data_IF_618600062904
#
_entry.id   IF_618600062904
#
_cell.length_a   1.000
_cell.length_b   1.000
_cell.length_c   1.000
_cell.angle_alpha   90.00
_cell.angle_beta   90.00
_cell.angle_gamma   90.00
#
_symmetry.space_group_name_H-M   'P 1'
#
loop_
_entity.id
_entity.type
_entity.pdbx_description
1 polymer ?
2 polymer ?
3 non-polymer ?
4 water ?
#
loop_
_entity_poly.entity_id
_entity_poly.type
_entity_poly.pdbx_seq_one_letter_code
_entity_poly.pdbx_strand_id
2 'polydeoxyribonucleotide' '(DC)(DC)(DT)(DA)(DT)(DT)(DG)(DT)(DT)(DG)(DC)(DA)(DA)(DT)(DT)(DG)(DC)(DA)(DA)(DC)(DA)(DA)(DT)(DA)(DG)(DG)' ?
#
# COMPACT_ATOMS: atom_id res chain seq x y z
N UNK A 4 -19.94 -8.75 8.25
CA UNK A 4 -18.81 -9.57 7.83
C UNK A 4 -17.49 -9.02 8.39
N UNK A 5 -16.48 -9.88 8.44
CA UNK A 5 -15.19 -9.49 8.99
C UNK A 5 -14.46 -8.53 8.04
N UNK A 6 -13.42 -7.90 8.58
CA UNK A 6 -12.65 -6.91 7.85
C UNK A 6 -11.39 -7.56 7.26
N UNK A 7 -11.08 -7.16 6.03
CA UNK A 7 -9.86 -7.60 5.36
C UNK A 7 -8.99 -6.43 4.92
N UNK A 8 -9.57 -5.24 4.73
CA UNK A 8 -8.83 -4.11 4.20
C UNK A 8 -7.68 -3.72 5.12
N UNK A 9 -7.86 -3.86 6.43
CA UNK A 9 -6.87 -3.34 7.37
C UNK A 9 -5.56 -4.12 7.27
N UNK A 10 -5.63 -5.45 7.31
CA UNK A 10 -4.42 -6.26 7.21
C UNK A 10 -3.74 -6.07 5.85
N UNK A 11 -4.53 -5.99 4.78
CA UNK A 11 -3.94 -5.80 3.45
C UNK A 11 -3.16 -4.50 3.39
N UNK A 12 -3.64 -3.47 4.09
CA UNK A 12 -2.92 -2.21 4.10
C UNK A 12 -1.60 -2.31 4.84
N UNK A 13 -1.59 -3.03 5.96
CA UNK A 13 -0.38 -3.17 6.76
C UNK A 13 0.67 -3.97 6.00
N UNK A 14 0.26 -5.10 5.42
CA UNK A 14 1.19 -5.97 4.71
C UNK A 14 1.82 -5.23 3.52
N UNK A 15 1.02 -4.46 2.79
CA UNK A 15 1.55 -3.78 1.61
C UNK A 15 2.47 -2.63 1.99
N UNK A 16 2.22 -2.00 3.14
CA UNK A 16 3.10 -0.92 3.58
C UNK A 16 4.46 -1.47 4.02
N UNK A 17 4.47 -2.58 4.76
CA UNK A 17 5.73 -3.17 5.22
C UNK A 17 6.55 -3.69 4.05
N UNK A 18 5.94 -4.50 3.19
CA UNK A 18 6.66 -5.03 2.03
C UNK A 18 7.18 -3.92 1.14
N UNK A 19 6.44 -2.81 1.03
CA UNK A 19 6.93 -1.70 0.22
C UNK A 19 8.09 -1.00 0.92
N UNK A 20 7.96 -0.73 2.21
CA UNK A 20 9.02 -0.01 2.93
C UNK A 20 10.30 -0.83 2.99
N UNK A 21 10.19 -2.14 3.17
CA UNK A 21 11.37 -3.01 3.13
C UNK A 21 12.04 -2.92 1.77
N UNK A 22 11.27 -3.06 0.70
CA UNK A 22 11.83 -3.03 -0.64
C UNK A 22 12.40 -1.66 -0.98
N UNK A 23 11.83 -0.58 -0.43
CA UNK A 23 12.34 0.76 -0.71
C UNK A 23 13.73 0.96 -0.15
N UNK A 24 13.92 0.62 1.13
CA UNK A 24 15.21 0.83 1.77
C UNK A 24 16.27 -0.07 1.15
N UNK A 25 15.90 -1.31 0.82
CA UNK A 25 16.87 -2.23 0.26
C UNK A 25 17.19 -1.92 -1.20
N UNK A 26 16.25 -1.34 -1.94
CA UNK A 26 16.52 -0.88 -3.29
C UNK A 26 17.06 0.54 -3.33
N UNK A 27 17.17 1.20 -2.17
CA UNK A 27 17.84 2.49 -2.11
C UNK A 27 19.32 2.36 -2.47
N UNK A 28 19.92 1.21 -2.16
CA UNK A 28 21.33 0.98 -2.51
C UNK A 28 21.52 0.95 -4.02
N UNK A 29 20.49 0.55 -4.78
CA UNK A 29 20.56 0.51 -6.23
C UNK A 29 20.06 1.80 -6.87
N UNK A 30 20.03 2.89 -6.12
CA UNK A 30 19.68 4.23 -6.58
C UNK A 30 18.26 4.33 -7.16
N UNK A 31 17.34 3.47 -6.71
CA UNK A 31 15.93 3.57 -7.06
C UNK A 31 15.20 4.35 -5.97
N UNK A 32 14.25 5.19 -6.37
CA UNK A 32 13.64 6.11 -5.43
C UNK A 32 12.55 5.42 -4.62
N UNK A 33 11.61 6.21 -4.11
CA UNK A 33 10.67 5.73 -3.10
C UNK A 33 9.77 4.63 -3.64
N UNK A 34 9.36 4.72 -4.90
CA UNK A 34 8.47 3.73 -5.46
C UNK A 34 8.76 3.39 -6.90
N UNK A 35 9.98 3.65 -7.34
CA UNK A 35 10.30 3.52 -8.75
C UNK A 35 10.51 2.07 -9.18
N UNK A 36 10.72 1.15 -8.24
CA UNK A 36 11.10 -0.21 -8.61
C UNK A 36 9.92 -0.98 -9.20
N UNK A 37 8.69 -0.63 -8.77
CA UNK A 37 7.50 -1.34 -9.26
C UNK A 37 7.35 -1.19 -10.77
N UNK A 38 7.75 -0.05 -11.33
CA UNK A 38 7.64 0.15 -12.77
C UNK A 38 8.65 -0.71 -13.52
N UNK A 39 9.92 -0.65 -13.11
CA UNK A 39 10.97 -1.34 -13.88
C UNK A 39 10.74 -2.84 -13.91
N UNK A 40 10.17 -3.41 -12.84
CA UNK A 40 9.85 -4.83 -12.84
C UNK A 40 8.88 -5.15 -13.96
N UNK A 41 7.87 -4.30 -14.16
CA UNK A 41 6.85 -4.57 -15.17
C UNK A 41 7.35 -4.25 -16.58
N UNK A 42 8.17 -3.20 -16.72
CA UNK A 42 8.67 -2.83 -18.04
C UNK A 42 9.58 -3.90 -18.60
N UNK A 43 10.43 -4.50 -17.75
CA UNK A 43 11.36 -5.51 -18.22
C UNK A 43 10.63 -6.75 -18.75
N UNK A 44 9.52 -7.12 -18.11
CA UNK A 44 8.74 -8.28 -18.51
C UNK A 44 7.69 -7.96 -19.57
N UNK A 45 7.44 -6.67 -19.84
CA UNK A 45 6.49 -6.24 -20.85
C UNK A 45 7.14 -5.12 -21.67
N UNK A 46 8.10 -5.51 -22.51
CA UNK A 46 8.81 -4.54 -23.33
C UNK A 46 7.89 -3.96 -24.40
N UNK A 47 8.01 -2.66 -24.63
CA UNK A 47 7.12 -1.97 -25.54
C UNK A 47 5.82 -1.52 -24.93
N UNK A 48 5.71 -1.56 -23.60
CA UNK A 48 4.45 -1.20 -22.95
C UNK A 48 4.32 0.32 -22.89
N UNK A 49 3.09 0.79 -22.73
CA UNK A 49 2.79 2.20 -22.67
C UNK A 49 2.57 2.58 -21.21
N UNK A 50 2.70 3.88 -20.93
CA UNK A 50 2.52 4.36 -19.56
C UNK A 50 1.08 4.14 -19.09
N UNK A 51 0.10 4.30 -19.98
CA UNK A 51 -1.29 4.18 -19.57
C UNK A 51 -1.62 2.75 -19.15
N UNK A 52 -1.04 1.76 -19.84
CA UNK A 52 -1.30 0.37 -19.48
C UNK A 52 -0.73 0.04 -18.11
N UNK A 53 0.43 0.62 -17.77
CA UNK A 53 1.00 0.42 -16.44
C UNK A 53 0.11 1.01 -15.36
N UNK A 54 -0.49 2.17 -15.65
CA UNK A 54 -1.41 2.79 -14.69
C UNK A 54 -2.57 1.86 -14.37
N UNK A 55 -3.02 1.09 -15.36
CA UNK A 55 -4.16 0.20 -15.16
C UNK A 55 -3.78 -1.03 -14.35
N UNK A 56 -2.65 -1.66 -14.67
CA UNK A 56 -2.25 -2.88 -13.98
C UNK A 56 -1.81 -2.58 -12.56
N UNK A 57 -1.02 -1.52 -12.36
CA UNK A 57 -0.50 -1.20 -11.05
C UNK A 57 -1.49 -0.46 -10.17
N UNK A 58 -2.48 0.20 -10.77
CA UNK A 58 -3.51 0.92 -10.03
C UNK A 58 -2.93 2.08 -9.23
N UNK A 59 -2.06 2.87 -9.89
CA UNK A 59 -1.53 4.09 -9.32
C UNK A 59 -1.93 5.27 -10.19
N UNK A 60 -1.74 6.48 -9.67
CA UNK A 60 -2.16 7.67 -10.38
C UNK A 60 -1.37 7.85 -11.68
N UNK A 61 -1.99 8.49 -12.67
CA UNK A 61 -1.32 8.74 -13.94
C UNK A 61 -0.26 9.82 -13.80
N UNK A 62 -0.50 10.82 -12.94
CA UNK A 62 0.51 11.86 -12.72
C UNK A 62 1.66 11.33 -11.87
N UNK A 63 1.36 10.51 -10.86
CA UNK A 63 2.41 9.88 -10.07
C UNK A 63 3.34 9.06 -10.97
N UNK A 64 2.76 8.34 -11.93
CA UNK A 64 3.55 7.57 -12.88
C UNK A 64 4.46 8.50 -13.69
N UNK A 65 3.85 9.33 -14.55
CA UNK A 65 4.61 10.09 -15.56
C UNK A 65 5.81 10.80 -14.94
N UNK A 66 5.63 11.42 -13.77
CA UNK A 66 6.74 12.07 -13.10
C UNK A 66 7.81 11.07 -12.68
N UNK A 67 7.38 9.88 -12.22
CA UNK A 67 8.33 8.88 -11.76
C UNK A 67 9.05 8.23 -12.95
N UNK A 68 8.34 7.96 -14.05
CA UNK A 68 8.99 7.37 -15.22
C UNK A 68 10.04 8.31 -15.78
N UNK A 69 9.86 9.62 -15.59
CA UNK A 69 10.85 10.58 -16.08
C UNK A 69 12.21 10.31 -15.46
N UNK A 70 12.25 10.11 -14.15
CA UNK A 70 13.51 9.81 -13.46
C UNK A 70 14.09 8.49 -13.93
N UNK A 71 13.24 7.49 -14.17
CA UNK A 71 13.72 6.21 -14.70
C UNK A 71 14.49 6.40 -15.99
N UNK A 72 14.01 7.30 -16.86
CA UNK A 72 14.75 7.60 -18.07
C UNK A 72 15.83 8.66 -17.84
N UNK A 73 15.54 9.65 -16.98
CA UNK A 73 16.52 10.68 -16.67
C UNK A 73 17.78 10.11 -16.03
N UNK A 74 17.62 9.06 -15.21
CA UNK A 74 18.75 8.37 -14.61
C UNK A 74 19.17 7.14 -15.40
N UNK A 75 18.77 7.07 -16.67
CA UNK A 75 19.30 6.07 -17.59
C UNK A 75 18.85 4.65 -17.33
N UNK A 76 17.74 4.45 -16.61
CA UNK A 76 17.29 3.10 -16.28
C UNK A 76 16.35 2.52 -17.32
N UNK A 77 15.56 3.35 -18.00
CA UNK A 77 14.73 2.94 -19.13
C UNK A 77 14.91 3.94 -20.26
N UNK A 78 14.16 3.74 -21.34
CA UNK A 78 14.25 4.60 -22.52
C UNK A 78 12.85 4.77 -23.10
N UNK A 79 12.53 6.01 -23.51
CA UNK A 79 11.26 6.32 -24.15
C UNK A 79 11.46 6.34 -25.66
N UNK A 80 10.71 5.50 -26.36
CA UNK A 80 10.83 5.37 -27.81
C UNK A 80 9.52 5.74 -28.49
N UNK A 81 9.64 6.28 -29.70
CA UNK A 81 8.49 6.64 -30.50
C UNK A 81 8.30 5.63 -31.62
N UNK A 82 7.04 5.37 -31.95
CA UNK A 82 6.69 4.46 -33.03
C UNK A 82 6.31 5.25 -34.27
N UNK A 83 6.30 4.54 -35.42
CA UNK A 83 5.92 5.19 -36.67
C UNK A 83 4.42 5.47 -36.71
N UNK A 84 3.61 4.51 -36.27
CA UNK A 84 2.17 4.56 -36.44
C UNK A 84 1.48 5.46 -35.42
N UNK A 85 2.16 5.84 -34.35
CA UNK A 85 1.51 6.54 -33.24
C UNK A 85 2.44 7.60 -32.69
N UNK A 86 2.03 8.86 -32.79
CA UNK A 86 2.75 9.98 -32.20
C UNK A 86 2.26 10.31 -30.79
N UNK A 87 1.35 9.52 -30.24
CA UNK A 87 0.85 9.70 -28.87
C UNK A 87 1.43 8.68 -27.90
N UNK A 88 1.58 7.44 -28.33
CA UNK A 88 2.08 6.38 -27.47
C UNK A 88 3.60 6.40 -27.41
N UNK A 89 4.13 6.08 -26.22
CA UNK A 89 5.57 6.01 -25.96
C UNK A 89 5.86 4.60 -25.47
N UNK A 90 6.34 3.74 -26.36
CA UNK A 90 6.68 2.38 -25.99
C UNK A 90 7.90 2.38 -25.07
N UNK A 91 7.73 1.84 -23.86
CA UNK A 91 8.75 1.90 -22.84
C UNK A 91 9.62 0.64 -22.86
N UNK A 92 10.93 0.84 -22.96
CA UNK A 92 11.91 -0.24 -22.93
C UNK A 92 12.95 0.07 -21.85
N UNK A 93 13.50 -0.97 -21.23
CA UNK A 93 14.58 -0.74 -20.26
C UNK A 93 15.92 -0.56 -20.94
N UNK A 94 16.84 0.09 -20.23
CA UNK A 94 18.21 0.24 -20.69
C UNK A 94 19.00 -1.01 -20.32
N UNK A 95 20.31 -0.99 -20.53
CA UNK A 95 21.12 -2.16 -20.19
C UNK A 95 21.36 -2.24 -18.69
N UNK A 96 21.54 -1.10 -18.03
CA UNK A 96 21.59 -1.10 -16.58
C UNK A 96 20.23 -1.40 -15.97
N UNK A 97 19.15 -1.26 -16.74
CA UNK A 97 17.85 -1.68 -16.26
C UNK A 97 17.66 -3.18 -16.34
N UNK A 98 18.18 -3.81 -17.40
CA UNK A 98 18.06 -5.26 -17.54
C UNK A 98 18.88 -5.99 -16.48
N UNK A 99 20.06 -5.47 -16.13
CA UNK A 99 20.89 -6.11 -15.12
C UNK A 99 20.31 -5.98 -13.72
N UNK A 100 19.41 -5.01 -13.50
CA UNK A 100 18.79 -4.87 -12.19
C UNK A 100 17.63 -5.84 -12.00
N UNK A 101 17.01 -6.30 -13.08
CA UNK A 101 15.84 -7.15 -12.96
C UNK A 101 16.11 -8.46 -12.21
N UNK A 102 17.16 -9.24 -12.52
CA UNK A 102 17.41 -10.46 -11.72
C UNK A 102 17.72 -10.18 -10.25
N UNK A 103 18.19 -8.98 -9.91
CA UNK A 103 18.43 -8.65 -8.50
C UNK A 103 17.13 -8.28 -7.80
N UNK A 104 16.24 -7.56 -8.50
CA UNK A 104 15.01 -7.09 -7.88
C UNK A 104 14.06 -8.24 -7.61
N UNK A 105 13.94 -9.18 -8.55
CA UNK A 105 13.06 -10.33 -8.37
C UNK A 105 13.74 -11.37 -7.49
N UNK A 106 14.89 -11.01 -6.91
CA UNK A 106 15.54 -11.82 -5.89
C UNK A 106 15.24 -11.33 -4.49
N UNK A 107 15.15 -10.01 -4.30
CA UNK A 107 14.67 -9.47 -3.04
C UNK A 107 13.16 -9.69 -2.89
N UNK A 108 12.41 -9.43 -3.96
CA UNK A 108 10.97 -9.68 -3.93
C UNK A 108 10.69 -11.16 -3.69
N UNK A 109 11.44 -12.03 -4.35
CA UNK A 109 11.26 -13.47 -4.14
C UNK A 109 11.48 -13.84 -2.69
N UNK A 110 12.51 -13.29 -2.06
CA UNK A 110 12.78 -13.64 -0.67
C UNK A 110 11.77 -13.00 0.27
N UNK A 111 11.42 -11.73 0.04
CA UNK A 111 10.36 -11.10 0.82
C UNK A 111 9.05 -11.87 0.68
N UNK A 112 8.80 -12.46 -0.48
CA UNK A 112 7.61 -13.27 -0.65
C UNK A 112 7.71 -14.55 0.16
N UNK A 113 8.88 -15.18 0.18
CA UNK A 113 9.08 -16.40 0.96
C UNK A 113 8.94 -16.13 2.46
N UNK A 114 9.45 -15.00 2.94
CA UNK A 114 9.27 -14.62 4.34
C UNK A 114 7.79 -14.41 4.64
N UNK A 115 7.07 -13.76 3.72
CA UNK A 115 5.66 -13.52 3.93
C UNK A 115 4.85 -14.82 3.88
N UNK A 116 5.20 -15.73 2.97
CA UNK A 116 4.54 -17.03 2.87
C UNK A 116 5.33 -18.06 3.66
N UNK A 117 5.25 -17.93 4.98
CA UNK A 117 5.96 -18.79 5.91
C UNK A 117 4.95 -19.69 6.60
N UNK A 118 5.09 -21.00 6.39
CA UNK A 118 4.19 -21.96 6.98
C UNK A 118 3.03 -22.39 6.11
N UNK A 119 2.87 -21.79 4.94
CA UNK A 119 1.83 -22.17 4.00
C UNK A 119 2.29 -23.34 3.15
N UNK A 120 1.45 -24.37 3.05
CA UNK A 120 1.73 -25.44 2.11
C UNK A 120 1.49 -24.97 0.68
N UNK A 121 1.91 -25.78 -0.29
CA UNK A 121 1.79 -25.38 -1.69
C UNK A 121 0.35 -25.13 -2.09
N UNK A 122 -0.59 -25.85 -1.48
CA UNK A 122 -2.00 -25.63 -1.76
C UNK A 122 -2.51 -24.36 -1.08
N UNK A 123 -2.02 -24.06 0.13
CA UNK A 123 -2.52 -22.91 0.86
C UNK A 123 -2.19 -21.59 0.15
N UNK A 124 -1.05 -21.55 -0.56
CA UNK A 124 -0.72 -20.32 -1.27
C UNK A 124 -1.57 -20.18 -2.52
N UNK A 125 -1.98 -21.29 -3.14
CA UNK A 125 -2.87 -21.21 -4.30
C UNK A 125 -4.25 -20.73 -3.89
N UNK A 126 -4.75 -21.22 -2.77
CA UNK A 126 -6.00 -20.75 -2.20
C UNK A 126 -5.91 -19.27 -1.83
N UNK A 127 -4.68 -18.79 -1.64
CA UNK A 127 -4.46 -17.38 -1.37
C UNK A 127 -4.26 -16.58 -2.65
N UNK A 128 -3.59 -17.16 -3.65
CA UNK A 128 -3.42 -16.49 -4.93
C UNK A 128 -4.77 -16.30 -5.62
N UNK A 129 -5.58 -17.35 -5.66
CA UNK A 129 -6.91 -17.26 -6.26
C UNK A 129 -7.82 -16.32 -5.47
N UNK A 130 -7.64 -16.26 -4.14
CA UNK A 130 -8.48 -15.38 -3.35
C UNK A 130 -8.11 -13.91 -3.59
N UNK A 131 -6.81 -13.62 -3.65
CA UNK A 131 -6.39 -12.24 -3.89
C UNK A 131 -6.66 -11.81 -5.33
N UNK A 132 -6.74 -12.77 -6.25
CA UNK A 132 -7.05 -12.43 -7.63
C UNK A 132 -8.48 -11.90 -7.76
N UNK A 133 -9.43 -12.52 -7.05
CA UNK A 133 -10.80 -12.01 -7.06
C UNK A 133 -10.88 -10.64 -6.42
N UNK A 134 -10.24 -10.45 -5.27
CA UNK A 134 -10.27 -9.15 -4.60
C UNK A 134 -9.69 -8.08 -5.51
N UNK A 135 -8.64 -8.41 -6.25
CA UNK A 135 -8.08 -7.45 -7.19
C UNK A 135 -9.08 -7.15 -8.31
N UNK A 136 -9.79 -8.16 -8.78
CA UNK A 136 -10.78 -7.98 -9.83
C UNK A 136 -12.02 -7.28 -9.30
N UNK A 137 -12.47 -7.66 -8.10
CA UNK A 137 -13.68 -7.06 -7.52
C UNK A 137 -13.52 -5.56 -7.36
N UNK A 138 -12.32 -5.10 -7.00
CA UNK A 138 -12.10 -3.69 -6.73
C UNK A 138 -11.68 -2.93 -7.99
N UNK A 139 -11.48 -3.62 -9.12
CA UNK A 139 -10.97 -2.97 -10.32
C UNK A 139 -11.97 -1.96 -10.86
N UNK A 140 -13.25 -2.31 -10.90
CA UNK A 140 -14.25 -1.40 -11.45
C UNK A 140 -14.37 -0.14 -10.61
N UNK A 141 -14.47 -0.29 -9.29
CA UNK A 141 -14.74 0.87 -8.44
C UNK A 141 -13.56 1.84 -8.41
N UNK A 142 -12.34 1.37 -8.63
CA UNK A 142 -11.19 2.26 -8.59
C UNK A 142 -11.21 3.22 -9.77
N UNK A 143 -11.36 2.70 -10.99
CA UNK A 143 -11.47 3.57 -12.16
C UNK A 143 -12.74 4.42 -12.08
N UNK A 144 -13.80 3.85 -11.52
CA UNK A 144 -15.02 4.60 -11.22
C UNK A 144 -14.69 5.91 -10.50
N UNK A 145 -14.05 5.79 -9.33
CA UNK A 145 -13.77 6.97 -8.51
C UNK A 145 -12.66 7.80 -9.13
N UNK A 146 -11.68 7.15 -9.75
CA UNK A 146 -10.55 7.87 -10.34
C UNK A 146 -10.98 8.77 -11.47
N UNK A 147 -11.92 8.32 -12.30
CA UNK A 147 -12.41 9.15 -13.40
C UNK A 147 -13.10 10.40 -12.87
N UNK A 148 -13.82 10.29 -11.75
CA UNK A 148 -14.44 11.44 -11.15
C UNK A 148 -15.84 11.17 -10.62
N UNK A 149 -16.47 10.09 -11.08
CA UNK A 149 -17.85 9.81 -10.70
C UNK A 149 -17.93 9.51 -9.21
N UNK A 150 -18.93 10.08 -8.55
CA UNK A 150 -19.13 9.84 -7.13
C UNK A 150 -19.71 8.45 -6.91
N UNK A 151 -19.39 7.87 -5.75
CA UNK A 151 -19.83 6.53 -5.40
C UNK A 151 -21.03 6.61 -4.47
N UNK A 152 -22.03 5.76 -4.71
CA UNK A 152 -23.23 5.69 -3.90
C UNK A 152 -23.25 4.39 -3.12
N UNK A 153 -23.44 4.50 -1.80
CA UNK A 153 -23.43 3.33 -0.92
C UNK A 153 -24.76 2.58 -0.98
N UNK B 4 7.30 -21.21 -5.91
CA UNK B 4 6.67 -20.23 -5.04
C UNK B 4 6.01 -19.12 -5.86
N UNK B 5 4.68 -19.00 -5.74
CA UNK B 5 3.93 -18.03 -6.52
C UNK B 5 3.92 -16.67 -5.83
N UNK B 6 4.03 -15.61 -6.63
CA UNK B 6 4.08 -14.27 -6.09
C UNK B 6 2.75 -13.88 -5.46
N UNK B 7 2.82 -12.97 -4.49
CA UNK B 7 1.64 -12.49 -3.78
C UNK B 7 1.86 -11.02 -3.45
N UNK B 8 3.13 -10.60 -3.42
CA UNK B 8 3.46 -9.20 -3.17
C UNK B 8 2.81 -8.26 -4.17
N UNK B 9 2.65 -8.72 -5.41
CA UNK B 9 2.11 -7.87 -6.46
C UNK B 9 0.65 -7.54 -6.22
N UNK B 10 -0.19 -8.58 -6.10
CA UNK B 10 -1.63 -8.35 -5.93
C UNK B 10 -1.91 -7.56 -4.66
N UNK B 11 -1.27 -7.93 -3.55
CA UNK B 11 -1.47 -7.22 -2.29
C UNK B 11 -1.10 -5.74 -2.44
N UNK B 12 -0.02 -5.47 -3.16
CA UNK B 12 0.35 -4.08 -3.40
C UNK B 12 -0.65 -3.36 -4.28
N UNK B 13 -1.18 -4.06 -5.29
CA UNK B 13 -2.20 -3.49 -6.17
C UNK B 13 -3.47 -3.23 -5.38
N UNK B 14 -3.94 -4.22 -4.62
CA UNK B 14 -5.19 -4.09 -3.88
C UNK B 14 -5.12 -2.94 -2.89
N UNK B 15 -3.96 -2.73 -2.26
CA UNK B 15 -3.84 -1.65 -1.28
C UNK B 15 -3.78 -0.29 -1.95
N UNK B 16 -3.11 -0.19 -3.09
CA UNK B 16 -3.06 1.08 -3.82
C UNK B 16 -4.46 1.55 -4.18
N UNK B 17 -5.29 0.63 -4.67
CA UNK B 17 -6.67 0.97 -5.05
C UNK B 17 -7.49 1.39 -3.82
N UNK B 18 -7.56 0.52 -2.82
CA UNK B 18 -8.39 0.82 -1.65
C UNK B 18 -7.95 2.12 -0.99
N UNK B 19 -6.64 2.37 -0.91
CA UNK B 19 -6.18 3.61 -0.30
C UNK B 19 -6.51 4.81 -1.19
N UNK B 20 -6.37 4.67 -2.51
CA UNK B 20 -6.66 5.80 -3.41
C UNK B 20 -8.15 6.16 -3.38
N UNK B 21 -9.02 5.15 -3.31
CA UNK B 21 -10.46 5.41 -3.21
C UNK B 21 -10.77 6.15 -1.91
N UNK B 22 -10.19 5.68 -0.80
CA UNK B 22 -10.43 6.31 0.49
C UNK B 22 -9.93 7.75 0.50
N UNK B 23 -8.77 8.01 -0.10
CA UNK B 23 -8.23 9.36 -0.14
C UNK B 23 -9.15 10.30 -0.90
N UNK B 24 -9.61 9.88 -2.08
CA UNK B 24 -10.47 10.74 -2.87
C UNK B 24 -11.81 10.96 -2.17
N UNK B 25 -12.39 9.89 -1.62
CA UNK B 25 -13.68 10.02 -0.96
C UNK B 25 -13.59 10.85 0.31
N UNK B 26 -12.50 10.71 1.06
CA UNK B 26 -12.35 11.44 2.32
C UNK B 26 -11.85 12.86 2.13
N UNK B 27 -11.39 13.23 0.92
CA UNK B 27 -11.08 14.63 0.66
C UNK B 27 -12.32 15.50 0.85
N UNK B 28 -13.50 14.92 0.66
CA UNK B 28 -14.74 15.61 0.98
C UNK B 28 -14.77 16.04 2.45
N UNK B 29 -14.29 15.19 3.34
CA UNK B 29 -14.25 15.47 4.78
C UNK B 29 -12.95 16.16 5.19
N UNK B 30 -12.20 16.71 4.24
CA UNK B 30 -10.96 17.47 4.44
C UNK B 30 -9.84 16.66 5.07
N UNK B 31 -9.93 15.33 5.09
CA UNK B 31 -8.82 14.49 5.50
C UNK B 31 -7.79 14.42 4.38
N UNK B 32 -6.51 14.40 4.75
CA UNK B 32 -5.45 14.49 3.77
C UNK B 32 -5.15 13.10 3.19
N UNK B 33 -3.94 12.92 2.67
CA UNK B 33 -3.62 11.74 1.86
C UNK B 33 -3.64 10.47 2.71
N UNK B 34 -2.99 10.50 3.87
CA UNK B 34 -2.93 9.30 4.67
C UNK B 34 -3.42 9.49 6.09
N UNK B 35 -4.16 10.56 6.34
CA UNK B 35 -4.52 10.93 7.70
C UNK B 35 -5.67 10.11 8.27
N UNK B 36 -6.41 9.36 7.44
CA UNK B 36 -7.58 8.69 7.98
C UNK B 36 -7.22 7.42 8.74
N UNK B 37 -6.13 6.74 8.36
CA UNK B 37 -5.71 5.52 9.06
C UNK B 37 -5.40 5.82 10.52
N UNK B 38 -4.96 7.05 10.82
CA UNK B 38 -4.61 7.39 12.19
C UNK B 38 -5.85 7.58 13.06
N UNK B 39 -6.74 8.51 12.68
CA UNK B 39 -7.89 8.83 13.52
C UNK B 39 -8.77 7.62 13.74
N UNK B 40 -8.94 6.78 12.72
CA UNK B 40 -9.70 5.54 12.88
C UNK B 40 -9.13 4.71 14.02
N UNK B 41 -7.81 4.48 14.00
CA UNK B 41 -7.19 3.70 15.06
C UNK B 41 -7.20 4.46 16.38
N UNK B 42 -6.99 5.79 16.34
CA UNK B 42 -7.02 6.60 17.55
C UNK B 42 -8.39 6.58 18.20
N UNK B 43 -9.45 6.52 17.39
CA UNK B 43 -10.80 6.53 17.94
C UNK B 43 -11.11 5.24 18.70
N UNK B 44 -10.67 4.09 18.18
CA UNK B 44 -10.89 2.83 18.87
C UNK B 44 -10.03 2.72 20.13
N UNK B 45 -8.76 3.10 20.03
CA UNK B 45 -7.81 3.03 21.13
C UNK B 45 -7.51 4.45 21.58
N UNK B 46 -8.26 4.93 22.56
CA UNK B 46 -8.22 6.33 22.95
C UNK B 46 -7.01 6.59 23.82
N UNK B 47 -6.18 7.54 23.41
CA UNK B 47 -5.04 7.96 24.18
C UNK B 47 -3.74 7.25 23.88
N UNK B 48 -3.66 6.49 22.80
CA UNK B 48 -2.45 5.74 22.56
C UNK B 48 -1.41 6.61 21.88
N UNK B 49 -0.20 6.08 21.78
CA UNK B 49 1.01 6.84 21.53
C UNK B 49 1.48 6.64 20.10
N UNK B 50 2.24 7.60 19.58
CA UNK B 50 2.74 7.51 18.21
C UNK B 50 3.48 6.20 17.98
N UNK B 51 4.36 5.83 18.92
CA UNK B 51 5.19 4.65 18.72
C UNK B 51 4.33 3.39 18.61
N UNK B 52 3.24 3.33 19.38
CA UNK B 52 2.37 2.17 19.31
C UNK B 52 1.62 2.12 17.98
N UNK B 53 1.16 3.28 17.49
CA UNK B 53 0.54 3.33 16.17
C UNK B 53 1.54 2.94 15.08
N UNK B 54 2.75 3.51 15.16
CA UNK B 54 3.79 3.18 14.20
C UNK B 54 4.03 1.68 14.16
N UNK B 55 3.91 1.01 15.30
CA UNK B 55 4.13 -0.43 15.34
C UNK B 55 2.98 -1.21 14.71
N UNK B 56 1.73 -0.86 15.06
CA UNK B 56 0.59 -1.65 14.59
C UNK B 56 0.24 -1.32 13.15
N UNK B 57 0.59 -0.11 12.67
CA UNK B 57 0.27 0.29 11.31
C UNK B 57 1.40 0.05 10.33
N UNK B 58 2.64 -0.07 10.81
CA UNK B 58 3.80 -0.33 9.96
C UNK B 58 4.09 0.84 9.01
N UNK B 59 4.02 2.06 9.51
CA UNK B 59 4.45 3.24 8.77
C UNK B 59 5.68 3.83 9.44
N UNK B 60 6.36 4.71 8.70
CA UNK B 60 7.54 5.37 9.24
C UNK B 60 7.16 6.25 10.42
N UNK B 61 8.11 6.43 11.35
CA UNK B 61 7.83 7.23 12.54
C UNK B 61 7.77 8.71 12.20
N UNK B 62 8.72 9.20 11.41
CA UNK B 62 8.71 10.61 11.02
C UNK B 62 7.52 10.94 10.13
N UNK B 63 7.11 9.99 9.28
CA UNK B 63 5.91 10.18 8.47
C UNK B 63 4.67 10.34 9.34
N UNK B 64 4.55 9.53 10.39
CA UNK B 64 3.41 9.64 11.27
C UNK B 64 3.46 10.91 12.10
N UNK B 65 4.67 11.38 12.45
CA UNK B 65 4.77 12.54 13.32
C UNK B 65 4.12 13.77 12.71
N UNK B 66 4.48 14.10 11.46
CA UNK B 66 3.94 15.30 10.83
C UNK B 66 2.48 15.10 10.44
N UNK B 67 2.11 13.88 10.06
CA UNK B 67 0.72 13.60 9.70
C UNK B 67 -0.21 13.74 10.90
N UNK B 68 0.26 13.32 12.09
CA UNK B 68 -0.52 13.50 13.30
C UNK B 68 -0.52 14.95 13.77
N UNK B 69 0.52 15.71 13.41
CA UNK B 69 0.55 17.13 13.78
C UNK B 69 -0.59 17.90 13.14
N UNK B 70 -1.02 17.51 11.93
CA UNK B 70 -2.11 18.20 11.26
C UNK B 70 -3.46 17.83 11.86
N UNK B 71 -3.67 16.54 12.14
CA UNK B 71 -4.92 16.12 12.76
C UNK B 71 -5.14 16.81 14.10
N UNK B 72 -4.05 17.15 14.79
CA UNK B 72 -4.19 17.93 16.03
C UNK B 72 -4.31 19.41 15.72
N UNK B 73 -3.60 19.89 14.69
CA UNK B 73 -3.71 21.29 14.29
C UNK B 73 -5.11 21.59 13.76
N UNK B 74 -5.60 20.77 12.83
CA UNK B 74 -6.92 20.96 12.24
C UNK B 74 -8.06 20.52 13.15
N UNK B 75 -7.77 20.27 14.42
CA UNK B 75 -8.82 20.11 15.41
C UNK B 75 -9.54 18.80 15.42
N UNK B 76 -8.91 17.72 14.96
CA UNK B 76 -9.55 16.41 14.94
C UNK B 76 -9.14 15.51 16.10
N UNK B 77 -7.91 15.66 16.61
CA UNK B 77 -7.45 14.96 17.79
C UNK B 77 -6.74 15.95 18.70
N UNK B 78 -6.50 15.52 19.93
CA UNK B 78 -5.83 16.35 20.93
C UNK B 78 -4.77 15.49 21.62
N UNK B 79 -3.54 16.02 21.71
CA UNK B 79 -2.44 15.32 22.36
C UNK B 79 -2.24 15.91 23.75
N UNK B 80 -2.65 15.17 24.77
CA UNK B 80 -2.43 15.53 26.16
C UNK B 80 -1.36 14.62 26.75
N UNK B 81 -0.71 15.11 27.79
CA UNK B 81 0.37 14.37 28.43
C UNK B 81 -0.11 13.82 29.77
N UNK B 82 0.51 12.72 30.18
CA UNK B 82 0.22 12.10 31.45
C UNK B 82 1.11 12.70 32.53
N UNK B 83 0.62 12.69 33.77
CA UNK B 83 1.37 13.24 34.88
C UNK B 83 2.53 12.33 35.29
N UNK B 84 2.49 11.05 34.95
CA UNK B 84 3.55 10.12 35.33
C UNK B 84 4.62 9.95 34.27
N UNK B 85 4.45 10.55 33.09
CA UNK B 85 5.38 10.36 31.98
C UNK B 85 5.54 11.70 31.27
N UNK B 86 6.75 12.25 31.30
CA UNK B 86 7.06 13.53 30.67
C UNK B 86 7.37 13.41 29.19
N UNK B 87 7.37 12.20 28.64
CA UNK B 87 7.69 12.03 27.23
C UNK B 87 6.54 11.46 26.40
N UNK B 88 5.73 10.57 26.96
CA UNK B 88 4.60 10.02 26.23
C UNK B 88 3.54 11.09 25.98
N UNK B 89 3.04 11.11 24.74
CA UNK B 89 1.98 12.04 24.33
C UNK B 89 0.74 11.21 24.00
N UNK B 90 -0.21 11.19 24.93
CA UNK B 90 -1.42 10.40 24.76
C UNK B 90 -2.37 11.11 23.79
N UNK B 91 -2.67 10.45 22.67
CA UNK B 91 -3.44 11.05 21.59
C UNK B 91 -4.91 10.68 21.72
N UNK B 92 -5.75 11.66 22.06
CA UNK B 92 -7.18 11.49 22.15
C UNK B 92 -7.88 12.20 20.99
N UNK B 93 -9.01 11.68 20.53
CA UNK B 93 -9.77 12.38 19.47
C UNK B 93 -10.68 13.45 20.05
N UNK B 94 -10.96 14.45 19.22
CA UNK B 94 -11.85 15.54 19.59
C UNK B 94 -13.29 15.15 19.24
N UNK B 95 -14.21 16.10 19.35
CA UNK B 95 -15.58 15.86 18.92
C UNK B 95 -15.73 15.97 17.40
N UNK B 96 -14.81 16.69 16.73
CA UNK B 96 -14.75 16.63 15.27
C UNK B 96 -14.30 15.26 14.79
N UNK B 97 -13.50 14.56 15.59
CA UNK B 97 -13.02 13.24 15.22
C UNK B 97 -13.99 12.14 15.59
N UNK B 98 -14.64 12.28 16.75
CA UNK B 98 -15.59 11.28 17.19
C UNK B 98 -16.80 11.20 16.27
N UNK B 99 -17.13 12.29 15.57
CA UNK B 99 -18.26 12.28 14.65
C UNK B 99 -17.87 11.75 13.27
N UNK B 100 -16.60 11.87 12.89
CA UNK B 100 -16.14 11.36 11.60
C UNK B 100 -15.95 9.85 11.60
N UNK B 101 -15.79 9.25 12.78
CA UNK B 101 -15.52 7.80 12.84
C UNK B 101 -16.66 6.96 12.28
N UNK B 102 -17.93 7.19 12.61
CA UNK B 102 -19.01 6.38 11.99
C UNK B 102 -19.08 6.50 10.49
N UNK B 103 -18.67 7.65 9.92
CA UNK B 103 -18.70 7.80 8.48
C UNK B 103 -17.55 7.06 7.82
N UNK B 104 -16.36 7.14 8.41
CA UNK B 104 -15.19 6.46 7.85
C UNK B 104 -15.42 4.96 7.88
N UNK B 105 -16.04 4.45 8.94
CA UNK B 105 -16.35 3.02 9.02
C UNK B 105 -17.25 2.59 7.87
N UNK B 106 -18.13 3.48 7.41
CA UNK B 106 -19.03 3.11 6.32
C UNK B 106 -18.31 3.02 4.99
N UNK B 107 -17.42 3.98 4.69
CA UNK B 107 -16.62 3.88 3.47
C UNK B 107 -15.67 2.69 3.53
N UNK B 108 -15.05 2.45 4.68
CA UNK B 108 -14.15 1.31 4.81
C UNK B 108 -14.91 0.00 4.73
N UNK B 109 -16.13 -0.05 5.27
CA UNK B 109 -16.90 -1.27 5.23
C UNK B 109 -17.52 -1.51 3.85
N UNK B 110 -17.97 -0.44 3.19
CA UNK B 110 -18.51 -0.59 1.85
C UNK B 110 -17.42 -1.00 0.87
N UNK B 111 -16.24 -0.37 0.95
CA UNK B 111 -15.10 -0.83 0.15
C UNK B 111 -14.75 -2.27 0.49
N UNK B 112 -14.94 -2.66 1.75
CA UNK B 112 -14.66 -4.04 2.15
C UNK B 112 -15.66 -4.99 1.52
N UNK B 113 -16.94 -4.60 1.49
CA UNK B 113 -17.96 -5.45 0.88
C UNK B 113 -17.76 -5.56 -0.63
N UNK B 114 -17.36 -4.48 -1.30
CA UNK B 114 -17.08 -4.54 -2.72
C UNK B 114 -15.91 -5.48 -2.99
N UNK B 115 -14.87 -5.40 -2.16
CA UNK B 115 -13.71 -6.26 -2.33
C UNK B 115 -14.03 -7.71 -2.01
N UNK B 116 -14.84 -7.94 -0.98
CA UNK B 116 -15.21 -9.29 -0.57
C UNK B 116 -16.47 -9.78 -1.26
N UNK B 117 -16.89 -9.16 -2.36
CA UNK B 117 -18.04 -9.64 -3.11
C UNK B 117 -17.73 -11.00 -3.72
N UNK B 118 -18.61 -11.96 -3.48
CA UNK B 118 -18.46 -13.30 -4.01
C UNK B 118 -17.97 -14.32 -3.01
N UNK B 119 -17.43 -13.89 -1.87
CA UNK B 119 -16.93 -14.80 -0.85
C UNK B 119 -18.02 -15.11 0.17
N UNK B 120 -18.08 -16.36 0.59
CA UNK B 120 -19.00 -16.78 1.64
C UNK B 120 -18.45 -16.37 3.00
N UNK B 121 -19.18 -16.74 4.06
CA UNK B 121 -18.73 -16.41 5.41
C UNK B 121 -17.53 -17.25 5.81
N UNK B 122 -17.42 -18.48 5.32
CA UNK B 122 -16.26 -19.30 5.62
C UNK B 122 -15.05 -18.84 4.81
N UNK B 123 -15.26 -18.41 3.57
CA UNK B 123 -14.14 -18.03 2.71
C UNK B 123 -13.43 -16.79 3.23
N UNK B 124 -14.19 -15.83 3.80
CA UNK B 124 -13.56 -14.62 4.31
C UNK B 124 -12.76 -14.91 5.56
N UNK B 125 -13.23 -15.84 6.39
CA UNK B 125 -12.48 -16.20 7.59
C UNK B 125 -11.18 -16.91 7.24
N UNK B 126 -11.22 -17.74 6.21
CA UNK B 126 -10.03 -18.40 5.68
C UNK B 126 -9.05 -17.39 5.10
N UNK B 127 -9.58 -16.23 4.72
CA UNK B 127 -8.74 -15.18 4.20
C UNK B 127 -8.31 -14.20 5.28
N UNK B 128 -9.18 -13.97 6.28
CA UNK B 128 -8.77 -13.20 7.44
C UNK B 128 -7.63 -13.88 8.18
N UNK B 129 -7.69 -15.21 8.33
CA UNK B 129 -6.63 -15.94 9.00
C UNK B 129 -5.36 -15.96 8.16
N UNK B 130 -5.49 -16.12 6.84
CA UNK B 130 -4.31 -16.15 5.99
C UNK B 130 -3.59 -14.81 5.99
N UNK B 131 -4.34 -13.71 6.03
CA UNK B 131 -3.70 -12.39 6.03
C UNK B 131 -3.08 -12.09 7.39
N UNK B 132 -3.75 -12.51 8.47
CA UNK B 132 -3.20 -12.35 9.80
C UNK B 132 -1.86 -13.07 9.94
N UNK B 133 -1.75 -14.24 9.35
CA UNK B 133 -0.50 -15.00 9.38
C UNK B 133 0.59 -14.29 8.59
N UNK B 134 0.24 -13.79 7.40
CA UNK B 134 1.23 -13.06 6.59
C UNK B 134 1.64 -11.78 7.27
N UNK B 135 0.70 -11.12 7.96
CA UNK B 135 1.05 -9.90 8.69
C UNK B 135 2.06 -10.18 9.79
N UNK B 136 1.91 -11.32 10.47
CA UNK B 136 2.83 -11.69 11.53
C UNK B 136 4.17 -12.14 10.98
N UNK B 137 4.16 -12.89 9.87
CA UNK B 137 5.41 -13.39 9.31
C UNK B 137 6.32 -12.25 8.89
N UNK B 138 5.75 -11.14 8.41
CA UNK B 138 6.56 -10.04 7.91
C UNK B 138 6.86 -8.99 8.97
N UNK B 139 6.28 -9.11 10.17
CA UNK B 139 6.45 -8.08 11.18
C UNK B 139 7.89 -7.96 11.64
N UNK B 140 8.57 -9.08 11.84
CA UNK B 140 9.93 -9.04 12.38
C UNK B 140 10.91 -8.44 11.37
N UNK B 141 10.79 -8.82 10.09
CA UNK B 141 11.70 -8.30 9.09
C UNK B 141 11.48 -6.81 8.83
N UNK B 142 10.28 -6.30 9.08
CA UNK B 142 10.05 -4.87 8.86
C UNK B 142 10.86 -4.04 9.83
N UNK B 143 10.79 -4.38 11.13
CA UNK B 143 11.58 -3.66 12.13
C UNK B 143 13.06 -3.96 11.98
N UNK B 144 13.39 -5.18 11.54
CA UNK B 144 14.78 -5.54 11.30
C UNK B 144 15.42 -4.62 10.27
N UNK B 145 14.71 -4.30 9.19
CA UNK B 145 15.25 -3.38 8.20
C UNK B 145 15.03 -1.93 8.62
N UNK B 146 13.96 -1.66 9.37
CA UNK B 146 13.68 -0.28 9.80
C UNK B 146 14.77 0.23 10.73
N UNK B 147 15.27 -0.63 11.62
CA UNK B 147 16.33 -0.22 12.54
C UNK B 147 17.60 0.15 11.79
N UNK B 148 17.88 -0.55 10.68
CA UNK B 148 19.08 -0.30 9.90
C UNK B 148 19.84 -1.58 9.60
N UNK B 149 19.41 -2.70 10.18
CA UNK B 149 20.08 -3.98 9.97
C UNK B 149 19.87 -4.45 8.54
N UNK B 150 20.89 -5.11 8.00
CA UNK B 150 20.88 -5.59 6.62
C UNK B 150 20.39 -7.03 6.57
N UNK B 151 19.44 -7.30 5.68
CA UNK B 151 18.95 -8.66 5.51
C UNK B 151 19.93 -9.49 4.67
N UNK B 152 19.82 -10.80 4.79
CA UNK B 152 20.68 -11.73 4.07
C UNK B 152 19.82 -12.63 3.20
N UNK B 153 20.01 -12.53 1.89
CA UNK B 153 19.28 -13.39 0.94
C UNK B 153 20.10 -13.61 -0.33
X LIG E 1 8.45 19.23 -13.35
X LIG E 1 7.41 19.76 -13.73
X LIG E 1 9.37 18.76 -14.12
X LIG E 1 8.79 19.07 -11.80
X LIG F 1 8.00 21.21 10.12
X LIG F 1 7.07 21.28 11.00
X LIG F 1 9.20 21.03 10.36
X LIG F 1 7.47 21.35 8.64
#
# INVERSE_FOLDING_TARGET
>A
SNAMKDILRDIGVIARALDSISNIEFKELNLAKGQFIYLVRICENQGIIQEKLVDILKIDRTTASRAIKNLEKNGLIIKKQNKNNKKNKLLFPTEKGQQLYPLIIRENEYSNAVALKGFTEAEINMLTDALKKVKENIADDWLYVKKGNKRSY
>B
SNAMKDILRDIGVIARALDSISNIEFKELNLAKGQFIYLVRICENQGIIQEKLVDILKIDRTTASRAIKNLEKNGLIIKKQNKNNKKNKLLFPTEKGQQLYPLIIRENEYSNAVALKGFTEAEINMLTDALKKVKENIADDWLYVKKGNKRSY
>E hetero
1 ACY C O OXT CH3
>F hetero
1 ACY C O OXT CH3
#
